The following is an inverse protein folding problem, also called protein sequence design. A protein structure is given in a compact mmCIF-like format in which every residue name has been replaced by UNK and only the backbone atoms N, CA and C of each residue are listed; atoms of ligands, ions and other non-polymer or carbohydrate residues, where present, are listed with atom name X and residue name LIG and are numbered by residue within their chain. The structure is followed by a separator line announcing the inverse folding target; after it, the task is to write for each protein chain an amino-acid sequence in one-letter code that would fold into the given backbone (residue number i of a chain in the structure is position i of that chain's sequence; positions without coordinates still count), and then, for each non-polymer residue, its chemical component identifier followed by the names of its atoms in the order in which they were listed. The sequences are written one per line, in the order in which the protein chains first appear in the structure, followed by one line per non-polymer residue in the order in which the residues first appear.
data_IF_786951979129
#
_entry.id   IF_786951979129
#
_cell.length_a   1.000
_cell.length_b   1.000
_cell.length_c   1.000
_cell.angle_alpha   90.00
_cell.angle_beta   90.00
_cell.angle_gamma   90.00
#
_symmetry.space_group_name_H-M   'P 1'
#
loop_
_entity.id
_entity.type
_entity.pdbx_description
1 polymer ?
#
# COMPACT_ATOMS: atom_id res chain seq x y z
N UNK A 1 4.05 0.94 3.83
CA UNK A 1 4.21 0.14 2.39
C UNK A 1 4.51 -1.26 3.21
N UNK A 2 3.60 -2.09 2.20
CA UNK A 2 2.96 -3.01 2.49
C UNK A 2 1.71 -3.42 2.68
N UNK A 3 1.37 -2.49 3.50
CA UNK A 3 -0.47 -2.95 3.66
C UNK A 3 -1.00 -3.45 2.55
N UNK A 4 -1.58 -4.81 2.82
CA UNK A 4 -2.55 -5.36 1.49
C UNK A 4 -3.89 -4.11 0.92
N UNK A 5 -3.90 -4.34 2.07
CA UNK A 5 -5.58 -3.34 1.62
C UNK A 5 -5.10 -1.81 1.17
N UNK A 6 -3.76 -1.38 1.40
CA UNK A 6 -3.58 0.10 1.11
C UNK A 6 -3.27 0.06 -0.89
N UNK A 7 -4.08 0.55 -1.56
CA UNK A 7 -3.50 0.71 -2.89
C UNK A 7 -3.90 1.58 -3.41
N UNK A 8 -3.56 2.79 -3.18
CA UNK A 8 -3.96 4.31 -3.74
C UNK A 8 -2.12 5.10 -2.50
N UNK A 9 -1.61 5.58 -3.44
CA UNK A 9 -0.48 6.34 -2.84
C UNK A 9 -0.04 7.96 -3.56
N UNK A 10 0.41 8.66 -2.66
CA UNK A 10 0.31 10.16 -2.73
C UNK A 10 1.48 10.66 -2.60
N UNK A 11 2.59 11.14 -3.22
CA UNK A 11 3.46 11.69 -2.76
C UNK A 11 4.05 13.20 -2.99
N UNK A 12 4.89 13.97 -2.07
CA UNK A 12 5.11 15.45 -2.40
C UNK A 12 6.72 15.33 -1.96
N UNK A 13 7.81 16.04 -2.80
CA UNK A 13 8.51 16.71 -1.86
C UNK A 13 8.96 17.95 -1.71
N UNK A 14 9.51 18.53 -0.96
CA UNK A 14 9.48 19.89 -0.96
C UNK A 14 10.73 20.50 -0.18
N UNK A 15 11.85 21.05 -0.81
CA UNK A 15 13.13 21.57 -0.29
C UNK A 15 12.87 22.73 0.95
N UNK A 16 13.10 22.36 2.16
CA UNK A 16 13.64 23.39 3.11
C UNK A 16 15.12 23.78 3.31
N UNK A 17 14.73 24.67 4.51
CA UNK A 17 16.54 25.52 4.78
C UNK A 17 17.09 24.49 5.85
N UNK A 18 15.99 23.33 6.08
CA UNK A 18 16.64 22.74 6.66
C UNK A 18 16.83 21.50 6.26
N UNK A 19 17.13 21.57 5.14
CA UNK A 19 16.83 19.71 4.13
C UNK A 19 15.57 19.75 3.45
N UNK A 20 15.61 18.34 2.70
CA UNK A 20 14.78 17.78 1.50
C UNK A 20 13.83 16.94 2.75
N UNK A 21 12.28 17.52 2.44
CA UNK A 21 11.28 16.57 3.35
C UNK A 21 10.22 15.92 2.09
N UNK A 22 10.63 14.65 2.47
CA UNK A 22 9.57 13.77 1.54
C UNK A 22 7.82 13.26 2.32
N UNK A 23 6.91 13.35 1.35
CA UNK A 23 5.88 12.86 2.52
C UNK A 23 5.09 12.22 1.48
N UNK A 24 4.50 10.62 2.08
CA UNK A 24 3.77 9.96 0.71
C UNK A 24 2.93 9.81 2.33
N UNK A 25 1.43 10.04 1.57
CA UNK A 25 0.29 9.84 2.40
C UNK A 25 -0.07 8.02 1.55
N UNK A 26 -1.08 7.38 1.81
CA UNK A 26 -1.38 6.01 1.95
C UNK A 26 -3.37 5.61 1.98
N UNK A 27 -3.78 4.99 1.49
CA UNK A 27 -5.22 5.13 1.29
C UNK A 27 -5.43 3.21 1.02
N UNK A 28 -6.50 2.89 1.28
CA UNK A 28 -7.07 3.01 2.82
C UNK A 28 -5.62 3.06 4.04
N UNK A 29 -5.88 3.38 5.15
CA UNK A 29 -4.80 3.94 5.89
C UNK A 29 -4.70 2.53 6.63
N UNK A 30 -3.47 1.97 6.58
CA UNK A 30 -2.67 0.87 6.80
C UNK A 30 -2.37 1.17 8.91
N UNK A 31 -1.36 0.14 9.24
CA UNK A 31 -1.02 0.49 10.67
C UNK A 31 -2.23 0.38 11.42
N UNK A 32 -2.86 -0.40 11.63
CA UNK A 32 -4.23 -0.82 12.33
C UNK A 32 -3.59 -1.42 13.30
N UNK A 33 -4.15 -1.12 14.41
CA UNK A 33 -3.41 -2.00 16.12
C UNK A 33 -4.49 -3.20 15.81
N UNK A 34 -4.00 -4.41 16.30
CA UNK A 34 -4.08 -5.57 15.99
C UNK A 34 -4.53 -6.17 14.84
N UNK A 35 -4.49 -5.61 13.63
CA UNK A 35 -5.16 -5.59 11.89
C UNK A 35 -3.82 -6.20 11.21
N UNK A 36 -3.35 -7.35 11.01
CA UNK A 36 -2.59 -8.38 10.00
C UNK A 36 -2.12 -7.00 8.84
N UNK A 37 -1.00 -7.21 8.50
CA UNK A 37 -0.25 -6.20 7.64
C UNK A 37 -0.82 -6.88 6.44
N UNK A 38 -1.01 -8.80 5.66
CA UNK A 38 -1.36 -9.23 4.69
C UNK A 38 -1.68 -10.25 5.30
N UNK A 39 -2.45 -10.87 4.59
CA UNK A 39 -2.76 -12.85 4.31
C UNK A 39 -1.54 -13.40 4.24
N UNK A 40 -1.41 -14.12 5.00
CA UNK A 40 -0.31 -15.32 4.99
C UNK A 40 -0.77 -16.17 4.30
N UNK A 41 0.13 -16.89 2.89
CA UNK A 41 -0.35 -17.77 2.18
C UNK A 41 0.74 -17.82 0.97
N UNK A 42 -0.01 -18.88 -0.29
CA UNK A 42 0.81 -18.51 -1.32
C UNK A 42 0.41 -16.87 -2.28
N UNK A 43 1.21 -16.72 -3.58
CA UNK A 43 1.20 -15.27 -3.56
C UNK A 43 -0.08 -15.42 -4.42
N UNK A 44 -0.77 -14.25 -4.39
CA UNK A 44 -2.09 -14.17 -5.06
C UNK A 44 -3.29 -14.95 -4.85
N UNK A 45 -3.01 -15.81 -3.75
CA UNK A 45 -4.13 -16.89 -3.36
C UNK A 45 -5.50 -16.44 -3.36
N UNK A 46 -5.45 -14.90 -2.83
CA UNK A 46 -6.67 -14.22 -2.81
C UNK A 46 -7.50 -13.54 -4.10
N UNK A 47 -6.82 -13.45 -5.11
CA UNK A 47 -7.17 -12.60 -6.66
C UNK A 47 -6.51 -13.68 -7.61
N UNK A 48 -6.57 -14.88 -7.64
CA UNK A 48 -5.54 -15.96 -8.46
C UNK A 48 -5.93 -15.58 -10.64
N UNK A 49 -7.23 -15.12 -10.80
CA UNK A 49 -7.89 -15.01 -11.90
C UNK A 49 -7.10 -13.66 -12.75
N UNK A 50 -6.98 -12.29 -11.57
CA UNK A 50 -6.07 -11.23 -11.37
C UNK A 50 -5.18 -10.84 -11.13
N UNK A 51 -4.35 -11.73 -10.94
CA UNK A 51 -3.05 -11.64 -9.98
C UNK A 51 -1.73 -11.15 -11.48
N UNK A 52 -1.33 -9.57 -11.35
CA UNK A 52 -0.42 -9.66 -11.98
C UNK A 52 1.07 -8.90 -11.40
N UNK A 53 2.19 -9.46 -11.88
CA UNK A 53 3.45 -9.37 -10.74
C UNK A 53 3.47 -9.58 -9.30
N UNK A 54 2.52 -10.69 -8.69
CA UNK A 54 2.40 -11.06 -7.56
C UNK A 54 1.68 -10.31 -6.44
N UNK A 55 1.23 -9.22 -7.63
CA UNK A 55 -0.10 -8.08 -6.74
C UNK A 55 -1.66 -8.57 -7.48
N UNK A 56 -2.21 -8.05 -6.47
CA UNK A 56 -3.79 -8.17 -6.73
C UNK A 56 -4.35 -7.40 -7.10
N UNK A 57 -5.28 -6.53 -7.96
CA UNK A 57 -5.65 -5.55 -8.63
C UNK A 57 -6.26 -4.35 -7.65
N UNK A 58 -6.31 -3.35 -7.66
CA UNK A 58 -6.75 -2.46 -6.56
C UNK A 58 -8.61 -2.59 -6.71
N UNK A 59 -9.25 -2.46 -5.52
CA UNK A 59 -10.29 -2.28 -5.86
C UNK A 59 -11.10 -1.48 -6.38
N UNK A 60 -12.75 -2.09 -7.06
CA UNK A 60 -13.38 -0.84 -8.22
C UNK A 60 -13.64 0.05 -6.93
N UNK A 61 -13.81 1.29 -7.62
CA UNK A 61 -14.49 2.63 -6.81
C UNK A 61 -15.17 2.72 -6.40
#
# INVERSE_FOLDING_TARGET
MAWALTYKIGCAVKRCDFGTVVVCRYRPRGNIDKAQIYIVGQVCAACKSSCMDGLCPTPPN
#
